data_IF_711518042834
#
_entry.id   IF_711518042834
#
_cell.length_a   1.000
_cell.length_b   1.000
_cell.length_c   1.000
_cell.angle_alpha   90.00
_cell.angle_beta   90.00
_cell.angle_gamma   90.00
#
_symmetry.space_group_name_H-M   'P 1'
#
loop_
_entity.id
_entity.type
_entity.pdbx_description
1 polymer ?
#
# COMPACT_ATOMS: atom_id res chain seq x y z
N UNK A 1 -14.83 9.91 2.02
CA UNK A 1 -13.50 9.00 2.67
C UNK A 1 -13.14 8.14 2.59
N UNK A 2 -11.97 7.84 2.75
CA UNK A 2 -10.84 6.81 2.15
C UNK A 2 -10.57 6.25 3.20
N UNK A 3 -10.65 4.49 3.03
CA UNK A 3 -9.68 3.54 4.20
C UNK A 3 -8.76 3.08 3.61
N UNK A 4 -7.70 2.78 4.06
CA UNK A 4 -6.80 1.75 3.68
C UNK A 4 -6.91 0.96 4.63
N UNK A 5 -6.89 -0.50 4.86
CA UNK A 5 -6.91 -1.68 5.49
C UNK A 5 -5.26 -2.14 4.74
N UNK A 6 -4.66 -3.33 5.92
CA UNK A 6 -3.41 -4.31 5.52
C UNK A 6 -4.83 -5.39 5.82
N UNK A 7 -4.35 -6.17 4.47
CA UNK A 7 -5.29 -7.49 5.12
C UNK A 7 -4.38 -8.53 5.76
N UNK A 8 -3.20 -8.73 5.11
CA UNK A 8 -2.17 -9.58 5.05
C UNK A 8 -0.79 -9.07 5.37
N UNK A 9 -0.26 -8.94 5.95
CA UNK A 9 1.29 -7.93 6.31
C UNK A 9 2.08 -8.63 5.48
N UNK A 10 3.38 -8.12 5.58
CA UNK A 10 4.51 -9.06 4.70
C UNK A 10 4.65 -10.21 6.03
N UNK A 11 4.75 -10.88 5.23
CA UNK A 11 5.54 -12.33 5.77
C UNK A 11 7.19 -11.98 6.17
N UNK A 12 7.69 -11.56 5.25
CA UNK A 12 9.50 -11.64 4.91
C UNK A 12 9.71 -10.04 4.89
N UNK A 13 10.75 -9.54 6.24
CA UNK A 13 11.63 -8.66 6.25
C UNK A 13 12.74 -8.41 5.10
N UNK A 14 12.58 -6.85 4.75
CA UNK A 14 13.74 -6.37 3.64
C UNK A 14 15.28 -6.78 4.36
N UNK A 15 15.57 -6.82 5.71
CA UNK A 15 16.95 -7.14 6.23
C UNK A 15 16.36 -8.71 7.08
N UNK A 16 17.36 -9.60 6.59
CA UNK A 16 17.60 -10.58 7.48
C UNK A 16 18.05 -10.32 8.67
N UNK A 17 17.64 -11.16 9.68
CA UNK A 17 18.63 -11.24 11.36
C UNK A 17 20.21 -11.44 10.76
N UNK A 18 20.70 -12.37 9.66
CA UNK A 18 22.47 -12.16 9.40
C UNK A 18 22.56 -11.45 8.72
N UNK A 19 21.89 -10.46 7.95
CA UNK A 19 22.32 -9.25 6.67
C UNK A 19 22.70 -8.01 8.31
N UNK A 20 21.49 -8.00 8.95
CA UNK A 20 21.37 -6.78 10.15
C UNK A 20 22.81 -7.55 11.25
N UNK A 21 23.25 -8.37 11.44
CA UNK A 21 24.37 -8.90 12.57
C UNK A 21 25.26 -8.57 11.50
N UNK A 22 25.85 -9.11 10.52
CA UNK A 22 26.84 -8.60 9.67
C UNK A 22 27.11 -7.35 9.37
N UNK A 23 26.01 -6.30 9.41
CA UNK A 23 25.75 -4.87 9.58
C UNK A 23 26.71 -4.26 10.70
N UNK A 24 25.58 -4.43 11.81
CA UNK A 24 25.99 -4.23 12.76
C UNK A 24 26.97 -4.71 13.93
N UNK A 25 27.99 -5.93 13.37
CA UNK A 25 29.14 -6.68 13.95
C UNK A 25 28.84 -7.24 15.01
N UNK A 26 27.73 -8.15 15.17
CA UNK A 26 27.40 -8.96 15.80
C UNK A 26 27.98 -10.16 15.50
N UNK A 27 28.21 -11.09 16.44
CA UNK A 27 28.84 -12.35 16.55
C UNK A 27 27.58 -13.22 15.58
N UNK A 28 27.80 -13.55 14.54
CA UNK A 28 26.65 -14.80 13.87
C UNK A 28 26.03 -15.78 14.35
N UNK A 29 27.08 -16.37 15.54
CA UNK A 29 26.53 -17.42 15.88
C UNK A 29 25.53 -17.26 17.59
N UNK A 30 26.03 -16.26 17.68
CA UNK A 30 25.28 -15.22 18.94
C UNK A 30 23.67 -15.29 18.71
N UNK A 31 23.07 -16.50 19.36
CA UNK A 31 21.26 -16.26 18.67
C UNK A 31 20.56 -15.62 19.98
N UNK A 32 21.11 -15.20 21.03
CA UNK A 32 20.90 -15.15 22.18
C UNK A 32 19.32 -13.52 22.51
N UNK A 33 20.04 -12.58 21.26
CA UNK A 33 19.22 -11.65 20.76
C UNK A 33 18.38 -11.37 19.93
N UNK A 34 18.41 -12.85 18.99
CA UNK A 34 17.95 -12.83 17.42
C UNK A 34 16.33 -12.48 17.45
N UNK A 35 15.51 -12.65 18.94
CA UNK A 35 13.82 -12.15 18.84
C UNK A 35 13.77 -10.46 18.80
N UNK A 36 14.95 -9.55 19.26
CA UNK A 36 14.50 -8.73 19.70
C UNK A 36 15.50 -8.09 18.93
N UNK A 37 16.47 -8.57 17.60
CA UNK A 37 16.77 -8.05 16.59
C UNK A 37 15.61 -8.27 15.49
N UNK A 38 14.61 -9.29 15.15
CA UNK A 38 13.74 -9.64 14.48
C UNK A 38 12.96 -8.28 14.65
N UNK A 39 12.22 -8.23 15.86
CA UNK A 39 11.70 -6.63 16.46
C UNK A 39 11.77 -5.65 15.93
N UNK A 40 13.08 -5.08 16.35
CA UNK A 40 13.58 -4.02 15.92
C UNK A 40 13.86 -3.71 13.96
N UNK A 41 14.41 -4.56 13.46
CA UNK A 41 14.25 -4.66 12.13
C UNK A 41 12.62 -4.33 11.65
N UNK A 42 11.42 -5.26 12.15
CA UNK A 42 10.53 -4.73 11.68
C UNK A 42 10.08 -3.23 11.88
N UNK A 43 10.45 -3.37 12.89
CA UNK A 43 10.17 -1.54 13.67
C UNK A 43 10.61 -1.12 12.47
N UNK A 44 11.75 -1.11 12.34
CA UNK A 44 12.90 0.22 11.33
C UNK A 44 11.81 -0.02 9.96
N UNK A 45 11.36 -1.27 9.28
CA UNK A 45 10.78 -1.61 8.50
C UNK A 45 9.21 -0.80 8.16
N UNK A 46 8.96 -0.91 9.16
CA UNK A 46 7.11 -0.09 9.43
C UNK A 46 7.64 1.34 9.53
N UNK A 47 8.91 1.80 10.16
CA UNK A 47 8.63 3.52 10.18
C UNK A 47 9.15 3.64 8.95
N UNK A 48 10.32 2.81 7.69
CA UNK A 48 10.51 3.14 6.77
C UNK A 48 8.96 3.13 5.56
N UNK A 49 8.48 2.26 5.83
CA UNK A 49 7.11 2.28 4.91
C UNK A 49 5.89 3.41 5.45
N UNK A 50 5.95 3.88 6.59
CA UNK A 50 5.30 5.24 7.26
C UNK A 50 5.28 6.52 6.83
N UNK A 51 7.15 6.60 6.41
CA UNK A 51 7.23 7.82 6.02
C UNK A 51 7.55 7.90 4.71
N UNK A 52 7.49 6.58 3.90
CA UNK A 52 7.83 6.42 2.28
C UNK A 52 6.82 6.35 1.60
N UNK A 53 5.51 6.42 2.38
CA UNK A 53 3.86 6.02 1.97
C UNK A 53 4.51 4.51 1.16
N UNK A 54 4.96 4.12 0.81
CA UNK A 54 5.29 3.00 0.06
C UNK A 54 5.51 1.84 0.56
N UNK A 55 4.51 0.47 0.22
CA UNK A 55 5.11 -0.80 0.22
C UNK A 55 6.37 -1.58 0.41
N UNK A 56 6.65 -2.09 1.33
CA UNK A 56 8.67 -2.23 0.93
C UNK A 56 8.24 -4.09 -0.05
N UNK A 57 8.19 -4.64 1.42
CA UNK A 57 7.59 -6.00 0.99
C UNK A 57 6.37 -6.25 0.35
N UNK A 58 6.03 -7.41 -0.14
CA UNK A 58 4.62 -7.56 -1.20
C UNK A 58 3.47 -7.63 0.44
N UNK A 59 2.85 -6.95 0.66
CA UNK A 59 1.63 -7.05 1.43
C UNK A 59 0.21 -6.98 0.10
N UNK A 60 -1.08 -7.56 1.22
CA UNK A 60 -2.40 -7.49 0.98
C UNK A 60 -3.21 -6.41 1.41
N UNK A 61 -3.58 -5.49 0.04
CA UNK A 61 -4.28 -4.24 1.23
C UNK A 61 -5.98 -4.48 0.12
N UNK A 62 -6.55 -3.50 1.09
CA UNK A 62 -7.97 -3.27 0.66
C UNK A 62 -8.63 -1.99 0.68
N UNK A 63 -8.41 -0.89 -0.28
CA UNK A 63 -8.94 0.29 -0.14
C UNK A 63 -10.27 0.57 -0.49
N UNK A 64 -11.03 1.06 0.61
CA UNK A 64 -12.47 1.51 0.52
C UNK A 64 -12.60 2.94 0.29
N UNK A 65 -13.54 3.36 -0.62
CA UNK A 65 -13.86 4.20 -0.79
C UNK A 65 -15.49 4.35 -0.75
N UNK A 66 -16.12 5.30 -0.18
CA UNK A 66 -17.18 5.58 0.14
C UNK A 66 -17.95 6.00 -1.31
N UNK A 67 -17.38 6.97 -1.77
CA UNK A 67 -17.57 7.22 -3.47
C UNK A 67 -16.51 7.06 -4.40
N UNK A 68 -17.22 6.87 -5.30
CA UNK A 68 -15.51 7.02 -6.32
C UNK A 68 -15.28 8.66 -6.61
N UNK A 69 -14.43 8.85 -6.91
CA UNK A 69 -13.94 10.45 -7.05
C UNK A 69 -14.26 10.85 -8.19
N UNK A 70 -15.02 11.41 -8.44
CA UNK A 70 -15.95 12.16 -8.74
C UNK A 70 -15.67 14.00 -9.20
N UNK A 71 -15.04 14.26 -10.33
CA UNK A 71 -14.77 15.39 -10.38
C UNK A 71 -16.42 16.44 -9.79
N UNK A 72 -16.22 16.70 -8.39
CA UNK A 72 -16.62 17.53 -8.30
C UNK A 72 -16.35 18.70 -8.80
N UNK A 73 -17.14 19.83 -9.81
CA UNK A 73 -17.01 21.23 -10.57
C UNK A 73 -17.09 22.25 -8.97
N UNK A 74 -16.98 21.35 -7.79
CA UNK A 74 -16.43 22.22 -6.49
C UNK A 74 -14.78 23.35 -6.51
N UNK A 75 -14.91 24.32 -6.80
CA UNK A 75 -14.06 25.24 -6.69
C UNK A 75 -13.53 25.03 -5.08
N UNK A 76 -12.52 24.30 -5.40
CA UNK A 76 -11.48 24.54 -3.65
C UNK A 76 -11.66 26.11 -3.32
N UNK A 77 -11.53 25.93 -2.38
CA UNK A 77 -10.97 27.70 -1.89
C UNK A 77 -9.87 27.84 -1.92
N UNK A 78 -9.70 29.03 -2.42
CA UNK A 78 -7.96 29.08 -3.06
C UNK A 78 -6.85 29.19 -1.29
N UNK A 79 -5.76 27.94 -1.62
CA UNK A 79 -4.99 27.78 -0.64
C UNK A 79 -5.27 26.65 -0.04
N UNK A 80 -6.29 25.98 -0.59
CA UNK A 80 -6.55 24.55 -0.52
C UNK A 80 -5.79 23.75 -0.95
N UNK A 81 -4.60 23.28 -0.73
CA UNK A 81 -3.52 22.11 -2.10
C UNK A 81 -4.21 20.55 -1.81
N UNK A 82 -5.09 20.13 -2.45
CA UNK A 82 -5.51 19.16 -2.33
C UNK A 82 -4.02 18.37 -3.08
N UNK A 83 -3.75 17.15 -2.81
CA UNK A 83 -2.85 16.54 -3.55
C UNK A 83 -3.10 16.22 -5.01
N UNK A 84 -2.34 16.03 -5.54
CA UNK A 84 -2.29 16.41 -6.94
C UNK A 84 -2.94 14.82 -7.53
N UNK A 85 -2.90 13.43 -6.43
CA UNK A 85 -3.15 12.61 -6.31
C UNK A 85 -4.50 12.14 -6.55
N UNK A 86 -5.79 13.11 -5.86
CA UNK A 86 -7.32 13.04 -5.58
C UNK A 86 -7.59 13.43 -6.55
N UNK A 87 -7.06 14.42 -8.15
CA UNK A 87 -7.68 14.52 -9.23
C UNK A 87 -7.76 13.25 -9.79
N UNK A 88 -9.38 12.86 -9.68
CA UNK A 88 -10.25 12.06 -10.07
C UNK A 88 -10.78 12.61 -11.19
N UNK A 89 -10.03 11.96 -12.28
CA UNK A 89 -10.67 11.54 -13.63
C UNK A 89 -11.35 10.21 -13.71
N UNK A 90 -12.18 10.75 -13.76
CA UNK A 90 -13.64 9.84 -13.82
C UNK A 90 -13.60 8.72 -14.27
N UNK A 91 -12.43 8.50 -15.41
CA UNK A 91 -11.58 7.07 -15.52
C UNK A 91 -10.63 6.20 -14.91
N UNK A 92 -10.18 6.82 -14.18
CA UNK A 92 -9.46 5.86 -12.88
C UNK A 92 -9.12 6.34 -11.44
N UNK A 93 -8.51 5.32 -10.79
CA UNK A 93 -8.83 5.07 -9.14
C UNK A 93 -7.47 5.01 -9.36
N UNK A 94 -6.36 6.11 -8.56
CA UNK A 94 -5.29 5.70 -8.01
C UNK A 94 -5.24 5.07 -6.58
N UNK A 95 -4.57 4.02 -6.80
CA UNK A 95 -3.81 3.29 -5.66
C UNK A 95 -3.24 3.38 -4.44
N UNK A 96 -3.20 3.50 -2.93
CA UNK A 96 -2.05 4.18 -2.72
C UNK A 96 -0.65 2.82 -1.91
N UNK A 97 0.12 3.13 -1.56
CA UNK A 97 1.26 2.20 -1.39
C UNK A 97 1.47 2.10 -2.86
N UNK A 98 2.72 2.71 -3.35
CA UNK A 98 3.15 2.86 -4.73
C UNK A 98 3.88 1.04 -4.52
N UNK A 99 4.13 1.14 -5.77
CA UNK A 99 4.65 -0.58 -6.64
C UNK A 99 3.31 -1.91 -6.48
N UNK A 100 2.75 -0.83 -7.55
CA UNK A 100 1.56 -2.12 -7.55
C UNK A 100 1.91 -3.57 -8.08
N UNK A 101 1.69 -4.50 -7.73
CA UNK A 101 2.05 -5.35 -8.20
C UNK A 101 0.58 -5.94 -9.14
N UNK A 102 -0.36 -6.23 -8.51
CA UNK A 102 -2.16 -6.70 -8.92
C UNK A 102 -2.95 -6.06 -8.64
N UNK A 103 -4.08 -6.18 -8.87
CA UNK A 103 -5.59 -6.02 -8.36
C UNK A 103 -6.00 -7.53 -8.34
N UNK A 104 -6.91 -7.99 -6.97
CA UNK A 104 -7.15 -8.89 -7.10
C UNK A 104 -8.24 -8.74 -7.43
N UNK A 105 -9.22 -7.96 -7.33
CA UNK A 105 -10.91 -7.51 -7.06
C UNK A 105 -11.06 -6.38 -6.85
N UNK A 106 -12.17 -5.88 -8.02
CA UNK A 106 -13.01 -4.53 -7.39
C UNK A 106 -14.17 -4.94 -7.14
N UNK A 107 -14.73 -4.44 -5.89
CA UNK A 107 -16.25 -4.77 -5.78
C UNK A 107 -16.55 -3.48 -5.12
N UNK A 108 -18.37 -3.52 -5.40
CA UNK A 108 -19.11 -2.54 -4.82
C UNK A 108 -20.29 -3.08 -4.17
N UNK A 109 -21.08 -2.60 -3.56
CA UNK A 109 -21.77 -2.89 -2.17
C UNK A 109 -23.19 -2.31 -2.34
N UNK A 110 -24.14 -2.66 -2.43
CA UNK A 110 -25.59 -2.38 -2.81
C UNK A 110 -26.20 -1.57 -1.28
N UNK A 111 -26.95 -0.76 -1.46
CA UNK A 111 -28.46 -0.39 -0.19
C UNK A 111 -28.25 -1.49 0.89
N UNK A 112 -28.21 -2.98 0.24
CA UNK A 112 -28.56 -4.24 1.26
C UNK A 112 -27.60 -4.64 1.93
N UNK A 113 -26.33 -4.17 1.57
CA UNK A 113 -24.81 -4.44 1.67
C UNK A 113 -24.34 -5.93 0.95
N UNK A 114 -25.15 -5.70 0.05
CA UNK A 114 -24.69 -7.03 -0.87
C UNK A 114 -23.42 -7.01 -1.77
N UNK A 115 -22.26 -7.64 -1.70
CA UNK A 115 -21.28 -7.54 -2.34
C UNK A 115 -21.21 -7.97 -3.75
N UNK A 116 -21.20 -6.93 -5.02
CA UNK A 116 -21.03 -7.42 -6.07
C UNK A 116 -19.68 -7.08 -6.66
N UNK A 117 -18.97 -8.04 -7.43
CA UNK A 117 -17.60 -8.15 -8.17
C UNK A 117 -18.12 -7.10 -9.72
N UNK A 118 -16.94 -5.77 -9.68
CA UNK A 118 -16.75 -5.36 -11.03
C UNK A 118 -16.05 -6.22 -11.98
N UNK A 119 -16.86 -6.52 -13.10
CA UNK A 119 -16.23 -7.39 -14.14
C UNK A 119 -14.62 -6.54 -14.32
N UNK A 120 -13.96 -8.08 -15.03
CA UNK A 120 -12.46 -7.32 -15.51
C UNK A 120 -12.54 -7.04 -16.73
N UNK A 121 -13.79 -7.36 -16.94
CA UNK A 121 -13.95 -6.77 -18.52
C UNK A 121 -14.17 -5.11 -18.56
N UNK A 122 -14.19 -4.40 -17.65
CA UNK A 122 -14.63 -2.96 -18.05
C UNK A 122 -13.61 -2.73 -17.31
N UNK A 123 -12.44 -2.63 -17.03
CA UNK A 123 -11.30 -1.89 -16.39
C UNK A 123 -9.91 -2.75 -17.13
N UNK A 124 -8.98 -2.07 -16.69
CA UNK A 124 -7.33 -2.38 -16.70
C UNK A 124 -6.45 -2.27 -15.58
N UNK A 125 -5.73 -2.67 -15.29
CA UNK A 125 -4.58 -2.08 -14.42
C UNK A 125 -3.45 -1.82 -15.04
N UNK A 126 -3.09 -0.49 -14.60
CA UNK A 126 -1.84 0.37 -14.98
C UNK A 126 -1.03 0.02 -13.66
N UNK A 127 -0.21 -0.98 -14.23
CA UNK A 127 0.95 -0.79 -13.04
C UNK A 127 2.12 0.24 -13.48
N UNK A 128 2.45 0.69 -14.77
CA UNK A 128 3.64 1.22 -15.04
C UNK A 128 3.85 2.88 -14.72
N UNK A 129 2.38 3.22 -14.29
CA UNK A 129 2.75 4.33 -13.50
C UNK A 129 3.29 4.47 -11.73
N UNK A 130 3.88 5.56 -11.62
CA UNK A 130 4.91 4.84 -9.97
C UNK A 130 3.46 4.65 -9.21
N UNK A 131 2.58 5.17 -9.12
CA UNK A 131 1.57 5.18 -8.51
C UNK A 131 -0.02 4.32 -9.45
N UNK A 132 0.08 2.97 -8.81
CA UNK A 132 -0.50 2.22 -9.62
C UNK A 132 -2.12 2.64 -9.75
N UNK A 133 -2.77 2.22 -11.09
CA UNK A 133 -4.19 2.67 -11.16
C UNK A 133 -4.87 1.42 -11.61
N UNK A 134 -6.55 1.62 -11.29
CA UNK A 134 -7.63 1.36 -11.79
C UNK A 134 -8.18 1.93 -13.05
N UNK A 135 -8.29 1.77 -14.31
CA UNK A 135 -8.61 2.37 -15.40
C UNK A 135 -9.46 1.55 -15.74
N UNK A 136 -10.97 2.49 -16.16
CA UNK A 136 -11.83 2.31 -16.86
C UNK A 136 -11.60 2.33 -18.39
N UNK A 137 -12.20 1.24 -19.31
CA UNK A 137 -12.33 0.62 -20.52
C UNK A 137 -13.19 1.75 -21.31
N UNK A 138 -12.61 2.24 -22.55
CA UNK A 138 -13.82 2.79 -23.28
C UNK A 138 -14.93 2.25 -23.74
N UNK A 139 -16.26 2.69 -23.11
CA UNK A 139 -17.33 2.68 -23.09
C UNK A 139 -17.96 1.94 -21.72
N UNK A 140 -17.05 1.73 -21.28
CA UNK A 140 -17.75 1.09 -19.31
C UNK A 140 -17.99 2.54 -18.23
N UNK A 141 -18.90 2.18 -17.57
CA UNK A 141 -19.26 3.24 -16.27
C UNK A 141 -18.21 2.31 -15.47
N UNK A 142 -18.15 3.15 -14.24
CA UNK A 142 -18.74 3.00 -12.67
C UNK A 142 -20.18 2.54 -12.32
N UNK A 143 -20.28 1.70 -11.45
CA UNK A 143 -21.89 1.64 -10.86
C UNK A 143 -21.89 2.89 -10.34
N UNK A 144 -23.75 3.18 -10.31
CA UNK A 144 -24.04 4.59 -10.39
C UNK A 144 -24.11 4.56 -8.68
N UNK A 145 -23.95 5.60 -8.23
CA UNK A 145 -24.28 6.02 -6.70
C UNK A 145 -25.78 5.71 -5.98
N UNK A 146 -26.69 5.95 -7.02
CA UNK A 146 -27.64 5.46 -6.18
C UNK A 146 -28.44 3.95 -5.47
N UNK A 147 -27.67 3.42 -6.04
CA UNK A 147 -27.97 2.24 -5.84
C UNK A 147 -26.82 1.66 -4.41
N UNK A 148 -25.88 2.55 -4.82
CA UNK A 148 -24.65 1.89 -3.23
C UNK A 148 -24.75 2.38 -2.16
N UNK A 149 -24.58 1.69 -1.05
CA UNK A 149 -24.57 1.96 0.25
C UNK A 149 -23.72 2.90 0.69
N UNK A 150 -24.04 4.03 1.59
CA UNK A 150 -23.23 5.29 2.39
C UNK A 150 -22.00 5.35 2.27
N UNK A 151 -22.04 4.46 3.44
CA UNK A 151 -20.28 4.44 3.29
C UNK A 151 -19.69 3.07 3.06
N UNK A 152 -18.16 3.18 2.87
CA UNK A 152 -17.26 2.20 2.13
C UNK A 152 -18.06 1.30 0.83
N UNK A 153 -18.68 2.23 0.29
CA UNK A 153 -19.09 1.34 -1.10
C UNK A 153 -18.36 1.06 -2.01
N UNK A 154 -17.40 1.19 -2.29
CA UNK A 154 -16.04 -0.07 -3.15
C UNK A 154 -15.64 0.01 -2.66
N UNK A 155 -14.76 -1.19 -2.88
CA UNK A 155 -13.51 -2.09 -2.20
C UNK A 155 -13.03 -2.62 -3.16
N UNK A 156 -11.53 -1.98 -2.89
CA UNK A 156 -10.54 -2.51 -4.07
C UNK A 156 -9.39 -3.38 -3.05
N UNK A 157 -9.31 -4.52 -3.49
CA UNK A 157 -8.14 -5.63 -3.06
C UNK A 157 -7.30 -5.40 -3.73
N UNK A 158 -5.74 -5.17 -3.87
CA UNK A 158 -4.80 -5.53 -4.38
C UNK A 158 -3.53 -5.38 -3.52
N UNK A 159 -2.53 -5.85 -4.15
CA UNK A 159 -1.09 -6.19 -4.29
C UNK A 159 -0.21 -5.06 -4.30
N UNK A 160 0.51 -4.82 -3.23
CA UNK A 160 1.62 -3.50 -3.54
C UNK A 160 2.93 -4.35 -2.63
N UNK A 161 3.76 -3.68 -3.06
CA UNK A 161 5.28 -4.13 -2.63
C UNK A 161 6.35 -4.06 -3.81
N UNK A 162 7.57 -4.03 -3.24
CA UNK A 162 9.02 -4.62 -4.35
C UNK A 162 9.05 -6.38 -4.91
N UNK A 163 8.64 -7.01 -3.60
CA UNK A 163 8.88 -8.83 -4.13
C UNK A 163 8.69 -9.04 -2.93
N UNK A 164 8.82 -10.43 -2.46
CA UNK A 164 8.55 -11.55 -1.59
C UNK A 164 10.15 -11.43 -1.26
N UNK A 165 11.42 -11.09 -1.53
CA UNK A 165 12.63 -11.30 -0.89
C UNK A 165 13.69 -9.93 -0.43
N UNK A 166 14.11 -9.94 0.35
CA UNK A 166 14.73 -9.05 0.01
C UNK A 166 15.69 -8.67 -0.68
N UNK A 167 15.98 -9.75 -1.83
CA UNK A 167 16.65 -9.05 -2.83
C UNK A 167 15.74 -8.09 -3.88
N UNK A 168 14.84 -8.45 -3.63
CA UNK A 168 13.77 -7.58 -4.58
C UNK A 168 13.79 -5.77 -4.05
N UNK A 169 13.70 -5.65 -2.75
CA UNK A 169 13.99 -4.52 -2.51
C UNK A 169 15.39 -3.55 -2.83
N UNK A 170 14.59 -2.43 -2.93
CA UNK A 170 15.99 -1.07 -3.50
C UNK A 170 17.10 -1.19 -2.80
N UNK A 171 18.23 -1.54 -2.82
CA UNK A 171 19.15 -1.32 -1.87
C UNK A 171 19.41 0.06 -0.96
N UNK A 172 18.92 1.26 -1.68
CA UNK A 172 19.09 2.44 -0.83
C UNK A 172 17.93 2.53 0.78
N UNK A 173 16.77 1.12 0.24
CA UNK A 173 15.67 1.28 1.22
C UNK A 173 16.54 0.24 2.09
N UNK A 174 17.12 -0.68 1.92
CA UNK A 174 17.56 -1.77 2.97
C UNK A 174 18.38 -1.11 3.76
N UNK A 175 19.30 -0.26 2.87
CA UNK A 175 20.61 0.37 4.02
C UNK A 175 19.97 1.12 4.86
N UNK A 176 18.76 1.98 4.38
CA UNK A 176 18.13 2.98 5.14
C UNK A 176 17.30 2.10 6.45
N UNK A 177 16.87 0.75 6.87
CA UNK A 177 16.30 0.17 7.34
C UNK A 177 17.11 -0.31 8.06
N UNK A 178 18.65 -0.80 7.77
CA UNK A 178 19.59 -1.52 8.70
C UNK A 178 20.41 -0.20 9.33
N UNK A 179 20.40 0.84 8.66
CA UNK A 179 20.87 1.80 9.69
C UNK A 179 19.81 2.46 10.46
N UNK A 180 18.51 3.06 10.30
CA UNK A 180 17.40 2.74 11.65
C UNK A 180 17.76 1.48 12.47
N UNK A 181 17.39 0.46 12.10
CA UNK A 181 17.51 -0.39 12.94
C UNK A 181 18.75 -0.90 13.96
N UNK A 182 19.42 -0.29 13.60
CA UNK A 182 21.34 -0.09 14.78
C UNK A 182 20.87 1.30 15.37
N UNK A 183 20.12 1.96 14.69
CA UNK A 183 20.41 3.32 15.71
C UNK A 183 19.22 2.76 16.89
N UNK A 184 18.22 2.38 16.39
CA UNK A 184 17.03 1.68 17.78
C UNK A 184 17.53 0.56 18.44
N UNK A 185 18.79 -0.31 18.03
CA UNK A 185 19.26 -1.46 18.76
C UNK A 185 20.22 -0.98 19.85
N UNK A 186 21.11 0.11 19.12
CA UNK A 186 22.48 0.92 20.15
C UNK A 186 21.08 2.33 21.21
N UNK A 187 19.97 2.65 20.68
CA UNK A 187 19.45 3.33 21.71
C UNK A 187 18.67 2.59 22.30
N UNK A 188 18.67 2.16 22.87
CA UNK A 188 16.88 1.24 23.54
C UNK A 188 16.32 1.59 24.88
N UNK A 189 16.94 3.05 25.73
CA UNK A 189 16.74 3.77 26.32
C UNK A 189 14.99 4.26 26.54
#
# INVERSE_FOLDING_TARGET
>A
MSGLKTDTAWATNAVSIADFKLFARIDSSDSSENALIESLVFLAQDMAESYTGRAITQQDLSLFLDRLPFYSDQRLPEGVYTAPDLQANQNFIVLPKPNLVSVTHVKYYDNDNTASTFATSNYYVDTTSEQGRVVLKNGSSWPTASELRNANAYEIKFRAGYGNAASDVPKPLVQAIKMLALHLYENRE
#
